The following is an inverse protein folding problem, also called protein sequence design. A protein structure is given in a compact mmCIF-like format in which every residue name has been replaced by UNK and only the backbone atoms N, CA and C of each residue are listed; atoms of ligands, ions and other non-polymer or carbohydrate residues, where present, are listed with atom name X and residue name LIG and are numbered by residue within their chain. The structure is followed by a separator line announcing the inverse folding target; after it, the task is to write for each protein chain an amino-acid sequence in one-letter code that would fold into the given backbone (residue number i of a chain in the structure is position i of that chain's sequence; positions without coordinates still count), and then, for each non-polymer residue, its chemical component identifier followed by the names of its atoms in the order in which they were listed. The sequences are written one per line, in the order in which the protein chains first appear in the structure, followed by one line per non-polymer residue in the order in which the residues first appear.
data_IF_723450586783
#
_entry.id   IF_723450586783
#
_cell.length_a   1.000
_cell.length_b   1.000
_cell.length_c   1.000
_cell.angle_alpha   90.00
_cell.angle_beta   90.00
_cell.angle_gamma   90.00
#
_symmetry.space_group_name_H-M   'P 1'
#
loop_
_entity.id
_entity.type
_entity.pdbx_description
1 polymer ?
#
# COMPACT_ATOMS: atom_id res chain seq x y z
N UNK A 1 9.59 4.80 13.77
CA UNK A 1 10.63 5.03 14.40
C UNK A 1 11.39 4.37 12.88
N UNK A 2 12.32 5.35 12.28
CA UNK A 2 12.54 4.14 10.83
C UNK A 2 13.83 3.24 11.30
N UNK A 3 13.77 2.43 10.56
CA UNK A 3 15.43 1.38 10.62
C UNK A 3 15.91 2.08 10.07
N UNK A 4 16.32 2.86 9.50
CA UNK A 4 17.51 4.23 9.04
C UNK A 4 18.45 4.09 10.57
N UNK A 5 18.20 4.36 11.52
CA UNK A 5 18.42 4.32 12.75
C UNK A 5 19.26 3.47 13.72
N UNK A 6 19.07 2.09 12.72
CA UNK A 6 19.87 0.97 13.35
C UNK A 6 21.04 0.71 12.18
N UNK A 7 21.66 1.20 11.03
CA UNK A 7 22.56 1.12 10.58
C UNK A 7 23.84 1.56 11.37
N UNK A 8 23.45 2.41 11.66
CA UNK A 8 24.55 3.60 12.88
C UNK A 8 25.29 2.40 14.35
N UNK A 9 24.18 1.27 14.06
CA UNK A 9 24.56 0.04 15.57
C UNK A 9 25.05 -1.21 14.87
N UNK A 10 24.16 -1.90 13.89
CA UNK A 10 24.52 -2.53 12.99
C UNK A 10 25.03 -3.09 11.69
N UNK A 11 26.60 -3.58 11.68
CA UNK A 11 26.42 -3.70 10.03
C UNK A 11 25.79 -4.64 8.82
N UNK A 12 25.45 -5.66 9.61
CA UNK A 12 24.26 -6.55 9.30
C UNK A 12 22.80 -6.47 8.29
N UNK A 13 22.66 -5.08 8.52
CA UNK A 13 20.91 -4.62 8.11
C UNK A 13 20.89 -3.96 6.96
N UNK A 14 19.96 -4.36 5.94
CA UNK A 14 19.70 -3.46 4.65
C UNK A 14 18.40 -3.34 4.54
N UNK A 15 18.18 -1.55 4.83
CA UNK A 15 16.87 -0.90 4.99
C UNK A 15 16.86 -0.66 3.07
N UNK A 16 15.74 -1.00 2.75
CA UNK A 16 15.23 -1.00 1.66
C UNK A 16 14.06 0.38 1.38
N UNK A 17 14.05 1.34 0.39
CA UNK A 17 12.91 2.15 0.19
C UNK A 17 12.28 2.05 -1.02
N UNK A 18 11.29 2.11 -1.09
CA UNK A 18 10.68 2.44 -2.84
C UNK A 18 9.81 3.99 -3.04
N UNK A 19 9.88 3.66 -4.28
CA UNK A 19 9.23 4.77 -4.78
C UNK A 19 8.18 4.52 -5.40
N UNK A 20 7.75 3.59 -5.13
CA UNK A 20 5.99 2.48 -6.13
C UNK A 20 5.05 3.26 -5.28
N UNK A 21 5.04 3.78 -4.27
CA UNK A 21 3.71 3.93 -3.27
C UNK A 21 3.10 5.60 -3.61
N UNK A 22 4.19 6.18 -2.29
CA UNK A 22 3.82 7.65 -1.83
C UNK A 22 4.61 8.50 -2.67
N UNK A 23 5.37 7.66 -3.66
CA UNK A 23 5.71 8.74 -4.93
C UNK A 23 5.38 8.69 -6.07
N UNK A 24 4.34 7.80 -6.39
CA UNK A 24 3.49 7.16 -7.18
C UNK A 24 4.35 7.10 -9.13
N UNK A 25 5.77 6.62 -8.55
CA UNK A 25 6.72 5.45 -9.39
C UNK A 25 6.21 4.45 -10.02
N UNK A 26 5.54 3.72 -8.98
CA UNK A 26 5.36 2.00 -9.81
C UNK A 26 5.88 1.40 -10.43
N UNK A 27 5.52 1.79 -12.09
CA UNK A 27 5.76 2.13 -13.43
C UNK A 27 6.58 1.90 -13.82
N UNK A 28 7.63 3.20 -12.96
CA UNK A 28 9.20 3.35 -13.59
C UNK A 28 10.46 2.51 -13.14
N UNK A 29 9.85 1.73 -11.76
CA UNK A 29 10.23 0.74 -11.09
C UNK A 29 12.16 1.01 -10.67
N UNK A 30 12.04 1.85 -9.90
CA UNK A 30 13.14 2.29 -9.11
C UNK A 30 12.13 1.87 -7.28
N UNK A 31 13.65 1.97 -6.73
CA UNK A 31 13.63 2.18 -5.05
C UNK A 31 15.09 2.22 -4.48
N UNK A 32 15.57 1.70 -3.33
CA UNK A 32 16.66 2.03 -2.96
C UNK A 32 17.08 1.17 -2.01
N UNK A 33 18.56 0.95 -1.33
CA UNK A 33 18.93 0.21 0.07
C UNK A 33 19.89 1.09 0.56
N UNK A 34 19.98 0.71 1.83
CA UNK A 34 20.95 1.43 2.25
C UNK A 34 21.20 0.48 3.36
N UNK A 35 22.94 0.26 3.63
CA UNK A 35 23.57 -0.92 4.21
C UNK A 35 24.55 0.04 4.74
N UNK A 36 25.59 -1.03 5.23
CA UNK A 36 27.56 -1.04 5.26
C UNK A 36 28.10 -0.83 4.17
N UNK A 37 29.04 0.07 3.87
CA UNK A 37 29.63 -0.21 2.99
C UNK A 37 30.09 -1.73 2.49
N UNK A 38 30.14 -2.32 3.10
CA UNK A 38 31.16 -3.93 2.78
C UNK A 38 29.87 -4.63 2.36
N UNK A 39 28.85 -4.63 2.56
CA UNK A 39 26.93 -5.23 2.18
C UNK A 39 26.89 -4.40 0.88
N UNK A 40 27.12 -2.93 0.61
CA UNK A 40 26.98 -2.27 -0.33
C UNK A 40 28.11 -2.78 -1.53
N UNK A 41 29.89 -3.17 -1.20
CA UNK A 41 30.21 -3.62 -2.00
C UNK A 41 29.82 -5.42 -2.52
N UNK A 42 29.43 -5.93 -2.24
CA UNK A 42 29.08 -7.30 -2.02
C UNK A 42 27.69 -7.24 -3.47
N UNK A 43 26.60 -6.22 -3.08
CA UNK A 43 26.18 -6.29 -4.07
C UNK A 43 26.51 -5.72 -5.75
N UNK A 44 26.93 -4.40 -5.28
CA UNK A 44 28.11 -4.35 -6.70
C UNK A 44 28.50 -5.06 -7.49
N UNK A 45 28.81 -6.13 -6.62
CA UNK A 45 29.32 -7.45 -7.37
C UNK A 45 28.46 -8.51 -8.18
N UNK A 46 27.21 -8.34 -7.76
CA UNK A 46 26.25 -9.01 -8.39
C UNK A 46 25.55 -8.10 -9.04
N UNK A 47 24.99 -7.07 -8.87
CA UNK A 47 24.23 -6.03 -9.58
C UNK A 47 24.25 -6.05 -10.94
N UNK A 48 23.41 -6.36 -11.92
CA UNK A 48 23.19 -6.04 -13.31
C UNK A 48 23.66 -4.83 -13.57
N UNK A 49 24.77 -4.48 -14.64
CA UNK A 49 24.58 -2.99 -15.60
C UNK A 49 23.68 -2.40 -15.84
N UNK A 50 23.13 -0.86 -15.42
CA UNK A 50 22.57 -0.19 -15.98
C UNK A 50 21.19 -0.91 -15.30
N UNK A 51 20.50 -1.09 -14.28
CA UNK A 51 19.67 -2.39 -13.20
C UNK A 51 18.72 -0.84 -13.07
N UNK A 52 18.70 0.38 -13.04
CA UNK A 52 18.06 1.82 -12.94
C UNK A 52 18.16 2.04 -14.21
N UNK A 53 17.12 2.41 -15.29
CA UNK A 53 17.22 3.50 -16.22
C UNK A 53 17.56 5.16 -15.30
N UNK A 54 18.00 5.28 -16.81
CA UNK A 54 18.43 7.19 -16.44
C UNK A 54 17.36 7.92 -16.07
N UNK A 55 16.19 7.94 -16.78
CA UNK A 55 14.62 8.33 -16.64
C UNK A 55 14.09 8.09 -14.76
N UNK A 56 14.47 6.85 -14.66
CA UNK A 56 14.08 6.66 -13.99
C UNK A 56 14.42 7.15 -12.35
N UNK A 57 15.91 7.58 -12.22
CA UNK A 57 16.96 8.07 -11.40
C UNK A 57 16.57 9.57 -11.57
N UNK A 58 16.15 10.57 -12.85
CA UNK A 58 15.85 11.60 -12.59
C UNK A 58 14.64 11.68 -12.11
N UNK A 59 13.53 11.24 -12.39
CA UNK A 59 12.40 11.06 -11.57
C UNK A 59 12.11 10.89 -10.00
N UNK A 60 12.91 9.76 -9.49
CA UNK A 60 13.14 9.61 -8.04
C UNK A 60 13.99 10.70 -7.52
N UNK A 61 14.90 11.51 -8.12
CA UNK A 61 15.33 12.67 -7.89
C UNK A 61 14.40 13.99 -7.30
N UNK A 62 13.71 14.39 -8.40
CA UNK A 62 12.46 15.10 -8.94
C UNK A 62 11.33 15.27 -7.82
N UNK A 63 11.40 13.28 -7.52
CA UNK A 63 9.85 13.37 -6.76
C UNK A 63 10.48 13.53 -5.23
N UNK A 64 11.83 13.40 -4.70
CA UNK A 64 12.17 13.93 -3.61
C UNK A 64 12.25 15.14 -3.30
N UNK A 65 12.19 16.13 -4.24
CA UNK A 65 12.17 17.66 -3.94
C UNK A 65 11.19 18.03 -4.17
N UNK A 66 9.84 17.19 -4.65
CA UNK A 66 8.29 17.56 -3.97
C UNK A 66 7.58 17.63 -2.74
N UNK A 67 7.99 17.83 -1.92
CA UNK A 67 7.81 18.36 -0.52
C UNK A 67 6.20 18.24 -0.42
N UNK A 68 5.68 19.20 -1.21
CA UNK A 68 4.22 19.24 -1.33
C UNK A 68 2.85 18.10 -2.02
N UNK A 69 3.88 17.56 -2.71
CA UNK A 69 3.41 16.17 -3.38
C UNK A 69 3.14 15.31 -2.54
N UNK A 70 4.83 14.91 -1.76
CA UNK A 70 4.69 14.08 -0.81
C UNK A 70 3.83 14.64 0.18
N UNK A 71 3.57 15.36 0.92
CA UNK A 71 2.39 16.26 1.85
C UNK A 71 1.06 15.67 1.93
N UNK A 72 0.53 15.57 0.68
CA UNK A 72 -0.56 15.83 0.55
C UNK A 72 -1.26 14.23 0.16
N UNK A 73 0.20 13.65 -0.30
CA UNK A 73 -0.15 12.19 -0.47
C UNK A 73 -0.24 11.00 1.15
N UNK A 74 0.12 12.05 2.24
CA UNK A 74 0.46 11.44 3.06
C UNK A 74 -1.56 11.84 3.71
N UNK A 75 -1.34 13.27 3.78
CA UNK A 75 -2.75 13.97 4.42
C UNK A 75 -3.96 12.93 3.82
N UNK A 76 -3.71 12.49 2.27
CA UNK A 76 -4.95 11.67 1.75
C UNK A 76 -5.12 10.50 2.38
N UNK A 77 -4.14 9.75 1.84
CA UNK A 77 -3.93 8.29 3.21
C UNK A 77 -4.13 8.33 4.49
N UNK A 78 -3.80 9.43 5.29
CA UNK A 78 -4.23 9.32 6.85
C UNK A 78 -5.68 9.81 6.77
N UNK A 79 -6.31 10.55 6.39
CA UNK A 79 -7.95 11.01 6.20
C UNK A 79 -8.78 9.75 5.57
N UNK A 80 -8.10 8.98 4.48
CA UNK A 80 -8.85 8.22 4.00
C UNK A 80 -9.13 6.85 4.72
N UNK A 81 -7.80 6.72 5.34
CA UNK A 81 -7.50 5.72 6.34
C UNK A 81 -8.78 5.78 7.57
N UNK A 82 -8.64 6.87 8.40
CA UNK A 82 -9.56 7.03 9.08
C UNK A 82 -10.84 7.28 8.77
N UNK A 83 -11.51 7.72 7.83
CA UNK A 83 -12.50 7.18 7.37
C UNK A 83 -13.03 6.13 7.07
N UNK A 84 -12.22 5.09 6.49
CA UNK A 84 -12.91 3.71 6.15
C UNK A 84 -12.47 3.11 7.79
N UNK A 85 -12.11 3.33 8.75
CA UNK A 85 -12.31 2.71 9.90
C UNK A 85 -13.73 2.66 10.44
N UNK A 86 -13.85 4.16 10.67
CA UNK A 86 -15.35 5.12 10.87
C UNK A 86 -16.35 4.12 10.50
N UNK A 87 -16.28 3.92 9.05
CA UNK A 87 -17.38 3.46 8.45
C UNK A 87 -17.46 1.97 8.78
N UNK A 88 -15.98 1.11 8.70
CA UNK A 88 -15.79 -0.50 8.76
C UNK A 88 -16.61 -0.70 10.31
N UNK A 89 -16.10 0.52 11.16
CA UNK A 89 -16.80 0.02 12.63
C UNK A 89 -18.19 0.21 12.71
N UNK A 90 -18.65 1.34 11.99
CA UNK A 90 -20.35 1.44 12.21
C UNK A 90 -21.42 0.44 11.50
N UNK A 91 -20.23 -0.48 10.51
CA UNK A 91 -20.63 -1.91 9.83
C UNK A 91 -21.05 -3.05 10.59
N UNK A 92 -19.80 -3.62 11.51
CA UNK A 92 -19.41 -4.14 12.85
C UNK A 92 -18.08 -5.24 11.48
N UNK A 93 -17.77 -4.42 10.98
CA UNK A 93 -16.58 -5.03 10.08
C UNK A 93 -15.04 -4.73 10.63
N UNK A 94 -14.91 -6.23 11.50
CA UNK A 94 -13.14 -5.95 11.59
C UNK A 94 -12.31 -5.77 10.47
N UNK A 95 -11.10 -5.21 10.71
CA UNK A 95 -10.17 -5.12 9.95
C UNK A 95 -8.87 -5.35 10.62
N UNK A 96 -7.73 -5.69 10.10
CA UNK A 96 -6.45 -6.23 10.26
C UNK A 96 -5.57 -4.58 10.72
N UNK A 97 -4.90 -3.95 11.91
CA UNK A 97 -4.19 -3.14 11.72
C UNK A 97 -2.84 -2.67 10.80
N UNK A 98 -2.93 -1.70 10.37
CA UNK A 98 -2.27 -1.40 9.18
C UNK A 98 -1.44 -0.17 9.12
N UNK A 99 -0.29 0.31 8.74
CA UNK A 99 0.72 1.19 8.56
C UNK A 99 0.91 1.50 7.13
N UNK A 100 0.18 1.05 5.73
CA UNK A 100 0.43 1.06 4.71
C UNK A 100 -1.09 2.08 4.17
N UNK A 101 -1.02 1.84 2.49
CA UNK A 101 -1.90 2.53 1.59
C UNK A 101 -3.37 1.50 1.98
N UNK A 102 -3.73 0.75 2.31
CA UNK A 102 -4.51 0.06 2.17
C UNK A 102 -5.04 -0.84 3.63
N UNK A 103 -6.66 -1.20 3.60
CA UNK A 103 -6.85 -1.98 4.61
C UNK A 103 -7.34 -3.02 4.56
N UNK A 104 -6.97 -4.19 5.55
CA UNK A 104 -7.55 -5.43 5.10
C UNK A 104 -8.57 -6.17 5.94
N UNK A 105 -10.07 -6.00 5.25
CA UNK A 105 -11.43 -6.54 6.04
C UNK A 105 -11.65 -7.88 6.19
N UNK A 106 -11.68 -8.13 7.34
CA UNK A 106 -12.75 -9.26 7.62
C UNK A 106 -13.80 -9.38 7.47
N UNK A 107 -14.51 -10.36 6.26
CA UNK A 107 -16.09 -10.56 5.82
C UNK A 107 -16.75 -12.03 6.05
N UNK A 108 -15.49 -13.35 6.72
CA UNK A 108 -16.13 -14.56 7.19
C UNK A 108 -16.43 -14.76 5.61
N UNK A 109 -17.47 -16.09 6.22
CA UNK A 109 -18.02 -16.81 4.54
C UNK A 109 -18.35 -16.20 3.81
N UNK A 110 -19.02 -14.90 4.19
CA UNK A 110 -19.42 -13.91 2.58
C UNK A 110 -18.18 -13.39 1.76
N UNK A 111 -17.17 -13.51 1.93
CA UNK A 111 -15.98 -12.61 1.37
C UNK A 111 -16.31 -12.95 -0.23
N UNK A 112 -16.14 -14.35 -0.48
CA UNK A 112 -16.30 -14.07 -2.03
C UNK A 112 -17.52 -13.62 -2.50
N UNK A 113 -19.22 -13.70 -2.22
CA UNK A 113 -20.13 -13.32 -2.80
C UNK A 113 -20.02 -11.52 -2.53
N UNK A 114 -19.41 -10.82 -1.37
CA UNK A 114 -19.53 -9.86 -1.76
C UNK A 114 -18.34 -9.21 -2.43
N UNK A 115 -17.34 -9.72 -2.71
CA UNK A 115 -16.33 -9.31 -3.90
C UNK A 115 -16.53 -9.52 -5.45
N UNK A 116 -17.53 -10.30 -5.89
CA UNK A 116 -17.98 -10.91 -6.66
C UNK A 116 -19.31 -9.67 -6.92
N UNK A 117 -20.28 -9.45 -5.95
CA UNK A 117 -20.87 -8.10 -6.07
C UNK A 117 -20.66 -6.70 -6.59
N UNK A 118 -19.09 -6.84 -5.32
CA UNK A 118 -18.55 -5.53 -5.07
C UNK A 118 -17.78 -5.25 -7.40
N UNK A 119 -17.10 -6.44 -7.72
CA UNK A 119 -16.63 -6.52 -8.81
C UNK A 119 -18.04 -6.03 -9.72
N UNK A 120 -18.94 -6.66 -10.06
CA UNK A 120 -19.86 -6.30 -11.11
C UNK A 120 -19.98 -5.01 -10.80
N UNK A 121 -20.27 -4.27 -9.82
CA UNK A 121 -20.51 -3.03 -9.67
C UNK A 121 -19.26 -2.11 -9.70
N UNK A 122 -17.77 -2.52 -10.24
CA UNK A 122 -16.91 -1.77 -11.16
C UNK A 122 -15.82 -1.27 -9.66
N UNK A 123 -16.07 -1.99 -8.24
CA UNK A 123 -15.20 -1.95 -7.56
C UNK A 123 -14.41 -3.08 -7.22
N UNK A 124 -12.80 -2.72 -7.60
CA UNK A 124 -11.76 -4.38 -7.85
C UNK A 124 -11.69 -3.91 -6.74
N UNK A 125 -11.45 -5.03 -5.42
CA UNK A 125 -10.75 -5.34 -4.58
C UNK A 125 -9.67 -6.33 -4.76
N UNK A 126 -8.65 -6.72 -3.68
CA UNK A 126 -7.79 -7.50 -4.22
C UNK A 126 -8.23 -8.72 -2.67
N UNK A 127 -8.51 -9.68 -3.26
CA UNK A 127 -8.61 -11.81 -2.67
C UNK A 127 -7.69 -11.82 -2.30
N UNK A 128 -7.67 -11.89 -0.67
CA UNK A 128 -6.13 -12.89 -0.27
C UNK A 128 -5.99 -13.78 0.00
N UNK A 129 -7.06 -14.80 -1.04
CA UNK A 129 -7.48 -16.25 -0.35
C UNK A 129 -5.95 -16.98 -1.13
N UNK A 130 -5.29 -16.25 -2.19
CA UNK A 130 -4.16 -16.93 -2.77
C UNK A 130 -2.81 -16.72 -1.45
N UNK A 131 -2.79 -15.64 -0.67
CA UNK A 131 -2.21 -15.58 0.35
C UNK A 131 -2.30 -16.75 1.79
N UNK A 132 -3.53 -17.56 1.61
CA UNK A 132 -4.10 -18.11 2.99
C UNK A 132 -5.35 -17.13 3.88
N UNK A 133 -5.94 -16.43 3.24
CA UNK A 133 -6.50 -15.49 4.13
C UNK A 133 -8.04 -15.32 3.43
N UNK A 134 -8.60 -16.36 3.27
CA UNK A 134 -9.63 -16.60 2.08
C UNK A 134 -11.36 -15.79 2.73
N UNK A 135 -11.23 -15.33 3.93
CA UNK A 135 -12.35 -14.56 4.70
C UNK A 135 -11.97 -12.97 4.49
N UNK A 136 -10.75 -12.28 3.61
CA UNK A 136 -10.44 -11.09 3.94
C UNK A 136 -10.04 -10.58 2.37
N UNK A 137 -10.29 -8.93 2.35
CA UNK A 137 -10.40 -8.75 1.19
C UNK A 137 -9.15 -7.54 1.48
N UNK A 138 -8.37 -6.79 0.79
CA UNK A 138 -7.90 -5.63 0.58
C UNK A 138 -8.53 -4.64 -0.16
N UNK A 139 -8.69 -4.13 0.56
CA UNK A 139 -9.14 -2.34 -0.36
C UNK A 139 -7.89 -1.41 0.14
N UNK A 140 -7.71 -0.89 -1.32
CA UNK A 140 -6.57 0.19 -1.24
C UNK A 140 -6.95 1.93 -1.01
N UNK A 141 -6.52 2.79 0.28
CA UNK A 141 -7.20 3.91 0.39
C UNK A 141 -7.39 4.59 -1.18
N UNK A 142 -8.22 5.23 -1.41
CA UNK A 142 -8.36 6.40 -2.59
C UNK A 142 -8.62 7.57 -2.09
N UNK A 143 -8.84 7.94 -3.67
CA UNK A 143 -9.77 9.63 -2.99
C UNK A 143 -10.65 9.41 -2.12
N UNK A 144 -11.20 10.67 -1.61
CA UNK A 144 -12.18 10.86 -0.98
C UNK A 144 -13.87 9.96 -2.10
N UNK A 145 -13.84 10.60 -2.96
CA UNK A 145 -15.07 10.03 -3.51
C UNK A 145 -15.39 8.82 -3.97
N UNK A 146 -13.98 8.32 -4.05
CA UNK A 146 -13.45 6.75 -4.15
C UNK A 146 -13.98 5.64 -2.95
N UNK A 147 -13.58 6.09 -1.22
CA UNK A 147 -13.75 5.70 -0.75
C UNK A 147 -15.25 5.74 -0.22
N UNK A 148 -15.85 7.31 -0.48
CA UNK A 148 -16.92 6.95 -0.13
C UNK A 148 -18.23 5.92 -1.55
N UNK A 149 -17.27 5.65 -2.25
CA UNK A 149 -18.33 4.98 -3.31
C UNK A 149 -18.24 3.80 -3.07
N UNK A 150 -16.66 3.44 -2.78
CA UNK A 150 -16.69 2.12 -1.74
C UNK A 150 -17.51 0.97 -0.87
N UNK A 151 -17.76 2.49 0.17
CA UNK A 151 -18.66 2.07 1.44
C UNK A 151 -20.54 1.96 1.00
N UNK A 152 -20.60 2.89 0.43
CA UNK A 152 -22.14 2.87 -0.43
C UNK A 152 -21.72 1.64 -1.05
N UNK A 153 -21.36 0.99 -1.81
CA UNK A 153 -21.52 -0.13 -2.50
C UNK A 153 -21.44 -1.35 -1.78
N UNK A 154 -20.54 -1.60 -0.79
CA UNK A 154 -20.21 -2.80 0.72
C UNK A 154 -21.55 -2.07 1.17
N UNK A 155 -22.19 -1.38 1.14
CA UNK A 155 -23.42 -1.26 2.19
C UNK A 155 -24.35 -2.07 1.84
N UNK A 156 -24.31 -1.81 0.18
CA UNK A 156 -25.52 -2.31 -1.05
C UNK A 156 -25.21 -4.05 -0.68
N UNK A 157 -23.92 -4.51 -0.76
CA UNK A 157 -24.24 -6.02 -0.95
C UNK A 157 -24.00 -6.69 -0.07
N UNK A 158 -23.98 -5.87 1.50
CA UNK A 158 -24.08 -6.72 2.66
C UNK A 158 -25.61 -6.89 2.83
N UNK A 159 -26.49 -5.91 2.24
CA UNK A 159 -28.12 -5.78 2.51
C UNK A 159 -28.64 -6.91 1.45
N UNK A 160 -27.93 -7.20 0.61
CA UNK A 160 -28.43 -8.68 -0.65
C UNK A 160 -27.85 -9.72 0.36
N UNK A 161 -27.48 -9.33 0.62
CA UNK A 161 -26.97 -11.50 1.27
C UNK A 161 -27.25 -11.57 2.71
N UNK A 162 -28.39 -10.31 3.61
CA UNK A 162 -29.04 -11.26 4.57
C UNK A 162 -30.66 -11.93 4.35
#
# INVERSE_FOLDING_TARGET
KSAVNLLAKYNNIVVTRSFSKIYALAGIRVGYGLASADIVSEFDKIRQPFNVNYIAQKMAVASLEDGKYLKRSLELNDSGMEFLKLELNELGISYLNTYTNFITIHLGPRTQKVYEILLSEGVILRSLENYGLPSYLRVTIGTKEENNMFIKKLKKSLKELK
#
